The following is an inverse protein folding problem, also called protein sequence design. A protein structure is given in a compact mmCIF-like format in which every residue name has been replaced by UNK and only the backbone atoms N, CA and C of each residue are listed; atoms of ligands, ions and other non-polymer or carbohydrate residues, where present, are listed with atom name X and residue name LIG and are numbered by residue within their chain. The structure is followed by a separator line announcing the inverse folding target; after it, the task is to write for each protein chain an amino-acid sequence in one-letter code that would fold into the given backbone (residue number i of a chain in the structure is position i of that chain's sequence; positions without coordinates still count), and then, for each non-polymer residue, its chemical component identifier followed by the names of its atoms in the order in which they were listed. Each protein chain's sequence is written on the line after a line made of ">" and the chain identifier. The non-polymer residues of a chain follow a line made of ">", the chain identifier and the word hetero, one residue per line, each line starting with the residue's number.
data_IF_617192197188
#
_entry.id   IF_617192197188
#
_cell.length_a   1.000
_cell.length_b   1.000
_cell.length_c   1.000
_cell.angle_alpha   90.00
_cell.angle_beta   90.00
_cell.angle_gamma   90.00
#
_symmetry.space_group_name_H-M   'P 1'
#
loop_
_entity.id
_entity.type
_entity.pdbx_description
1 polymer ?
#
# COMPACT_ATOMS: atom_id res chain seq x y z
N UNK A 1 8.70 7.65 -4.22
CA UNK A 1 7.56 6.92 -4.87
C UNK A 1 8.26 7.00 -6.37
N UNK A 2 7.95 6.12 -7.16
CA UNK A 2 9.14 6.30 -8.09
C UNK A 2 7.35 6.50 -9.33
N UNK A 3 8.08 6.87 -10.73
CA UNK A 3 6.93 7.95 -11.48
C UNK A 3 6.26 6.69 -12.64
N UNK A 4 6.55 5.28 -12.33
CA UNK A 4 6.22 4.42 -12.61
C UNK A 4 5.07 3.95 -11.70
N UNK A 5 5.21 3.35 -10.76
CA UNK A 5 4.33 3.07 -9.33
C UNK A 5 3.44 4.15 -8.98
N UNK A 6 3.22 5.81 -9.47
CA UNK A 6 2.37 6.87 -9.55
C UNK A 6 1.42 6.79 -10.74
N UNK A 7 2.16 6.63 -11.78
CA UNK A 7 0.97 6.93 -12.87
C UNK A 7 0.06 5.13 -12.60
N UNK A 8 0.66 4.25 -12.44
CA UNK A 8 -0.17 2.96 -12.28
C UNK A 8 -0.83 3.28 -11.33
N UNK A 9 -1.06 4.45 -10.24
CA UNK A 9 -2.12 4.13 -9.39
C UNK A 9 -3.29 5.47 -9.98
N UNK A 10 -2.41 6.14 -10.39
CA UNK A 10 -3.23 7.48 -10.84
C UNK A 10 -3.90 6.81 -12.22
N UNK A 11 -3.51 5.74 -12.73
CA UNK A 11 -4.59 5.46 -14.08
C UNK A 11 -5.55 3.99 -13.64
N UNK A 12 -5.38 3.68 -12.27
CA UNK A 12 -6.12 2.44 -12.06
C UNK A 12 -6.75 2.95 -10.62
N UNK A 13 -6.96 4.13 -10.56
CA UNK A 13 -7.29 4.54 -9.17
C UNK A 13 -8.83 4.13 -8.55
N UNK A 14 -9.67 4.14 -9.99
CA UNK A 14 -10.73 3.18 -10.29
C UNK A 14 -11.12 1.84 -9.76
N UNK A 15 -9.64 0.88 -9.85
CA UNK A 15 -9.88 -0.18 -8.76
C UNK A 15 -9.96 -0.19 -7.26
N UNK A 16 -10.49 -1.59 -7.10
CA UNK A 16 -10.46 -1.72 -5.74
C UNK A 16 -9.49 -2.26 -5.59
N UNK A 17 -8.63 -2.22 -4.37
CA UNK A 17 -7.68 -2.83 -3.31
C UNK A 17 -8.48 -3.76 -2.65
N UNK A 18 -6.61 -4.97 -2.67
CA UNK A 18 -7.74 -6.24 -1.98
C UNK A 18 -6.09 -6.56 -1.40
N UNK A 19 -6.58 -7.22 -0.15
CA UNK A 19 -5.41 -7.18 0.80
C UNK A 19 -5.13 -8.61 0.31
N UNK A 20 -3.42 -9.23 -0.54
CA UNK A 20 -3.40 -10.65 -0.47
C UNK A 20 -2.55 -11.34 0.79
N UNK A 21 -2.06 -10.32 1.34
CA UNK A 21 -1.14 -11.22 2.66
C UNK A 21 -2.23 -11.53 3.78
N UNK A 22 -2.13 -12.80 4.32
CA UNK A 22 -3.44 -13.03 5.44
C UNK A 22 -2.67 -12.36 6.81
N UNK A 23 -1.37 -12.23 7.26
CA UNK A 23 -0.83 -11.46 8.31
C UNK A 23 -0.30 -9.87 7.36
N UNK A 24 -0.51 -9.19 8.61
CA UNK A 24 0.37 -7.58 8.88
C UNK A 24 1.42 -7.90 9.37
N UNK A 25 2.05 -7.51 8.15
CA UNK A 25 3.91 -7.30 8.94
C UNK A 25 3.92 -6.14 9.74
N UNK A 26 4.56 -5.71 11.34
CA UNK A 26 4.62 -4.75 11.95
C UNK A 26 6.28 -4.31 11.99
N UNK A 27 6.89 -3.62 11.26
CA UNK A 27 8.24 -3.28 12.08
C UNK A 27 8.02 -2.03 12.40
N UNK A 28 9.07 -1.51 13.32
CA UNK A 28 9.29 0.07 13.79
C UNK A 28 8.02 0.82 13.70
N UNK A 29 6.79 0.34 14.49
CA UNK A 29 5.75 1.18 14.41
C UNK A 29 5.04 1.24 12.76
N UNK A 30 5.99 0.73 11.64
CA UNK A 30 5.72 0.45 10.62
C UNK A 30 4.45 -0.45 10.18
N UNK A 31 3.22 -0.05 9.61
CA UNK A 31 2.66 -1.47 9.32
C UNK A 31 2.88 -2.06 7.50
N UNK A 32 3.33 -2.83 7.22
CA UNK A 32 3.28 -3.51 5.93
C UNK A 32 2.51 -3.86 5.51
N UNK A 33 1.54 -3.89 4.62
CA UNK A 33 0.46 -4.36 4.00
C UNK A 33 0.46 -4.67 2.26
N UNK A 34 0.44 -5.94 1.73
CA UNK A 34 0.81 -6.12 0.93
C UNK A 34 -0.97 -5.83 -0.52
N UNK A 35 -1.51 -5.10 -0.89
CA UNK A 35 -2.10 -5.03 -1.64
C UNK A 35 -2.39 -5.36 -3.16
N UNK A 36 -3.15 -5.71 -3.78
CA UNK A 36 -3.44 -6.10 -5.08
C UNK A 36 -4.70 -4.38 -5.54
N UNK A 37 -4.13 -3.92 -6.70
CA UNK A 37 -4.95 -2.77 -7.65
C UNK A 37 -4.64 -3.60 -9.04
N UNK A 38 -5.83 -4.10 -9.36
CA UNK A 38 -6.14 -4.36 -10.68
C UNK A 38 -5.12 -6.00 -10.82
N UNK A 39 -4.21 -6.03 -11.17
CA UNK A 39 -3.30 -6.88 -11.85
C UNK A 39 -2.32 -7.02 -11.33
N UNK A 40 -1.82 -6.07 -10.32
CA UNK A 40 -0.42 -4.90 -9.99
C UNK A 40 -0.40 -5.38 -8.34
N UNK A 41 0.93 -6.06 -7.73
CA UNK A 41 0.57 -6.16 -6.17
C UNK A 41 1.93 -5.14 -6.19
N UNK A 42 1.26 -4.54 -4.71
CA UNK A 42 2.02 -3.29 -4.16
C UNK A 42 2.32 -3.50 -2.40
N UNK A 43 3.51 -3.23 -2.00
CA UNK A 43 3.91 -2.99 -0.94
C UNK A 43 3.50 -1.29 -0.08
N UNK A 44 2.27 -1.37 0.67
CA UNK A 44 2.27 -0.28 1.54
C UNK A 44 2.52 -0.06 2.40
N UNK A 45 2.84 0.85 3.25
CA UNK A 45 4.16 1.01 4.02
C UNK A 45 3.17 1.80 4.93
N UNK A 46 2.70 1.90 5.78
CA UNK A 46 1.91 2.79 6.95
C UNK A 46 1.86 3.06 8.36
N UNK A 47 2.36 4.14 8.46
CA UNK A 47 2.55 4.45 9.86
C UNK A 47 1.28 5.18 10.87
N UNK A 48 1.19 4.93 11.64
CA UNK A 48 0.20 4.86 12.74
C UNK A 48 0.10 6.42 13.09
N UNK A 49 -0.92 6.87 12.99
CA UNK A 49 -0.98 8.54 12.73
C UNK A 49 -2.14 8.82 14.36
N UNK A 50 -3.02 7.94 14.04
CA UNK A 50 -3.99 8.18 15.68
C UNK A 50 -4.44 6.45 15.53
N UNK A 51 -5.49 6.08 16.30
CA UNK A 51 -6.35 4.91 16.30
C UNK A 51 -6.69 4.95 15.62
N UNK A 52 -7.50 5.38 14.35
CA UNK A 52 -7.78 5.32 13.19
C UNK A 52 -7.44 5.61 11.93
N UNK A 53 -6.56 6.57 12.22
CA UNK A 53 -5.98 7.14 11.20
C UNK A 53 -4.43 6.00 11.05
N UNK A 54 -4.06 6.02 9.95
CA UNK A 54 -2.28 5.92 9.33
C UNK A 54 -1.98 6.73 7.91
N UNK A 55 -0.57 7.15 7.89
CA UNK A 55 0.22 8.28 7.15
C UNK A 55 0.52 7.14 5.97
N UNK A 56 0.59 6.89 4.76
CA UNK A 56 1.04 6.18 3.91
C UNK A 56 2.48 6.66 3.60
N UNK A 57 3.76 6.03 4.01
CA UNK A 57 4.91 6.69 4.47
C UNK A 57 5.70 6.08 3.02
N UNK A 58 5.17 4.99 2.12
CA UNK A 58 5.93 4.73 1.01
C UNK A 58 4.90 3.57 0.66
N UNK A 59 4.76 3.57 -1.18
CA UNK A 59 4.33 2.68 -2.07
C UNK A 59 5.39 2.04 -2.91
N UNK A 60 5.62 0.75 -2.92
CA UNK A 60 6.03 -0.08 -3.57
C UNK A 60 5.41 -1.04 -4.64
N UNK A 61 5.39 -0.53 -5.98
CA UNK A 61 5.01 -1.71 -6.54
C UNK A 61 5.90 -3.27 -6.69
N UNK A 62 5.05 -4.43 -6.71
CA UNK A 62 5.90 -5.82 -6.54
C UNK A 62 6.81 -6.13 -7.62
#
# INVERSE_FOLDING_TARGET
>A
MDTETEQYLLENHHHNLYRINEQIERENGVLKYHLCLGKRAFKFYLKKRSVWNYDVVAVKMD
#
